data_IF_204622486150
#
_entry.id   IF_204622486150
#
_cell.length_a   1.000
_cell.length_b   1.000
_cell.length_c   1.000
_cell.angle_alpha   90.00
_cell.angle_beta   90.00
_cell.angle_gamma   90.00
#
_symmetry.space_group_name_H-M   'P 1'
#
loop_
_entity.id
_entity.type
_entity.pdbx_description
1 polymer ?
#
# COMPACT_ATOMS: atom_id res chain seq x y z
N UNK A 1 -14.40 7.03 17.40
CA UNK A 1 -14.08 6.07 16.09
C UNK A 1 -15.18 6.26 15.27
N UNK A 2 -14.54 6.90 13.76
CA UNK A 2 -15.29 6.95 12.69
C UNK A 2 -15.51 5.97 11.71
N UNK A 3 -16.89 5.41 11.57
CA UNK A 3 -17.20 4.29 10.59
C UNK A 3 -16.63 4.51 9.08
N UNK A 4 -16.13 5.56 8.85
CA UNK A 4 -15.63 5.47 7.59
C UNK A 4 -14.35 6.78 7.33
N UNK A 5 -13.42 6.55 6.15
CA UNK A 5 -12.63 7.49 5.58
C UNK A 5 -12.64 7.69 4.49
N UNK A 6 -12.64 8.70 4.31
CA UNK A 6 -12.27 9.62 2.65
C UNK A 6 -11.18 9.83 2.16
N UNK A 7 -10.78 9.34 1.33
CA UNK A 7 -10.02 9.25 0.87
C UNK A 7 -9.59 9.55 -0.94
N UNK A 8 -11.07 10.68 -1.09
CA UNK A 8 -10.96 11.67 -2.39
C UNK A 8 -10.31 12.51 -2.19
N UNK A 9 -10.00 13.13 -3.54
CA UNK A 9 -8.77 13.79 -3.91
C UNK A 9 -6.95 14.10 -3.32
N UNK A 10 -7.17 12.53 -2.69
CA UNK A 10 -5.57 11.90 -2.56
C UNK A 10 -5.13 11.39 -3.80
N UNK A 11 -3.49 11.35 -3.50
CA UNK A 11 -3.20 10.56 -4.85
C UNK A 11 -3.16 9.09 -4.47
N UNK A 12 -2.68 7.77 -5.49
CA UNK A 12 -2.86 6.89 -5.29
C UNK A 12 -1.92 6.53 -3.97
N UNK A 13 -0.82 6.85 -3.91
CA UNK A 13 0.20 6.74 -2.72
C UNK A 13 -0.59 7.08 -1.29
N UNK A 14 -0.39 8.41 -1.45
CA UNK A 14 -1.29 8.97 -0.27
C UNK A 14 -2.95 8.12 0.48
N UNK A 15 -3.58 7.57 -0.66
CA UNK A 15 -4.85 6.69 -0.14
C UNK A 15 -4.60 5.82 -0.01
N UNK A 16 -3.32 4.94 -0.41
CA UNK A 16 -3.19 3.27 0.17
C UNK A 16 -2.73 3.48 1.27
N UNK A 17 -1.81 4.42 1.85
CA UNK A 17 -0.70 4.93 2.83
C UNK A 17 -2.11 5.38 4.23
N UNK A 18 -3.02 6.28 3.83
CA UNK A 18 -4.13 6.55 4.35
C UNK A 18 -5.17 5.68 4.77
N UNK A 19 -5.29 4.63 4.24
CA UNK A 19 -5.92 3.45 4.31
C UNK A 19 -5.50 2.85 4.99
N UNK A 20 -4.30 2.22 5.11
CA UNK A 20 -3.42 1.14 5.62
C UNK A 20 -3.62 1.19 7.42
N UNK A 21 -3.17 2.60 7.10
CA UNK A 21 -2.94 2.84 8.85
C UNK A 21 -4.55 3.63 9.33
N UNK A 22 -5.48 4.16 9.02
CA UNK A 22 -6.57 3.90 9.60
C UNK A 22 -7.09 2.51 9.71
N UNK A 23 -6.75 1.78 9.03
CA UNK A 23 -7.62 -0.24 8.87
C UNK A 23 -6.64 -0.37 10.07
N UNK A 24 -5.67 -0.34 10.31
CA UNK A 24 -4.83 -0.67 11.42
C UNK A 24 -4.77 -0.21 12.84
N UNK A 25 -4.79 0.85 12.32
CA UNK A 25 -5.62 1.87 13.81
C UNK A 25 -6.46 0.89 14.67
N UNK A 26 -7.41 0.99 13.39
CA UNK A 26 -8.97 0.36 14.02
C UNK A 26 -8.74 -1.46 14.56
N UNK A 27 -7.91 -1.99 13.81
CA UNK A 27 -7.80 -3.31 14.22
C UNK A 27 -7.20 -3.45 15.45
N UNK A 28 -6.11 -2.52 16.01
CA UNK A 28 -5.26 -2.24 17.32
C UNK A 28 -5.94 -2.37 17.94
N UNK A 29 -6.98 -1.55 18.11
CA UNK A 29 -8.21 -1.34 19.14
C UNK A 29 -9.13 -2.08 19.48
N UNK A 30 -9.29 -3.30 18.50
CA UNK A 30 -10.12 -4.36 18.45
C UNK A 30 -11.49 -4.15 18.08
N UNK A 31 -11.54 -3.39 17.07
CA UNK A 31 -12.88 -2.61 16.37
C UNK A 31 -12.64 -3.26 14.92
N UNK A 32 -13.03 -4.37 14.62
CA UNK A 32 -13.78 -5.15 13.37
C UNK A 32 -14.66 -4.97 12.74
N UNK A 33 -15.54 -4.24 13.10
CA UNK A 33 -16.57 -3.40 12.79
C UNK A 33 -16.04 -2.96 10.72
N UNK A 34 -17.49 -3.79 10.02
CA UNK A 34 -17.58 -2.82 8.55
C UNK A 34 -16.98 -1.53 8.93
N UNK A 35 -16.28 -1.03 7.77
CA UNK A 35 -16.82 0.73 7.66
C UNK A 35 -16.60 1.06 6.18
N UNK A 36 -16.65 2.24 6.15
CA UNK A 36 -16.93 2.83 4.49
C UNK A 36 -15.38 2.98 4.40
N UNK A 37 -14.31 2.89 3.08
CA UNK A 37 -13.78 4.15 2.27
C UNK A 37 -14.54 4.67 0.85
N UNK A 38 -14.41 5.38 1.33
CA UNK A 38 -14.96 6.93 0.55
C UNK A 38 -13.89 7.34 -0.42
N UNK A 39 -14.08 6.86 -2.11
CA UNK A 39 -13.06 7.28 -2.70
C UNK A 39 -13.74 8.22 -3.95
N UNK A 40 -14.61 8.09 -4.19
CA UNK A 40 -15.55 9.19 -5.00
C UNK A 40 -15.73 7.98 -6.20
N UNK A 41 -16.60 9.08 -6.64
CA UNK A 41 -16.80 7.94 -8.40
C UNK A 41 -17.13 8.71 -9.41
N UNK A 42 -16.02 9.75 -9.49
CA UNK A 42 -15.50 11.17 -10.29
C UNK A 42 -16.21 11.72 -11.14
N UNK A 43 -16.95 12.58 -10.92
CA UNK A 43 -17.63 13.61 -11.72
C UNK A 43 -16.31 14.19 -12.89
N UNK A 44 -15.54 14.44 -12.25
CA UNK A 44 -14.22 14.60 -12.83
C UNK A 44 -13.25 13.83 -13.48
N UNK A 45 -13.66 12.40 -13.41
CA UNK A 45 -12.70 11.05 -14.06
C UNK A 45 -12.09 10.71 -12.90
N UNK A 46 -11.30 11.24 -12.44
CA UNK A 46 -10.37 11.02 -11.20
C UNK A 46 -11.14 9.80 -9.95
N UNK A 47 -12.02 9.93 -9.35
CA UNK A 47 -12.69 9.12 -9.15
C UNK A 47 -13.12 7.93 -9.54
N UNK A 48 -13.32 7.10 -10.33
CA UNK A 48 -13.22 5.95 -11.23
C UNK A 48 -12.17 5.67 -11.02
N UNK A 49 -11.01 6.31 -10.90
CA UNK A 49 -9.06 5.92 -11.18
C UNK A 49 -8.51 5.11 -9.45
N UNK A 50 -9.37 6.01 -8.95
CA UNK A 50 -8.96 5.53 -7.45
C UNK A 50 -10.07 4.49 -6.93
N UNK A 51 -10.94 4.68 -7.03
CA UNK A 51 -11.61 2.86 -6.78
C UNK A 51 -11.57 1.91 -7.77
N UNK A 52 -10.69 2.11 -8.77
CA UNK A 52 -10.15 1.17 -9.28
C UNK A 52 -8.38 0.76 -8.27
N UNK A 53 -7.94 1.29 -8.11
CA UNK A 53 -6.72 1.31 -7.48
C UNK A 53 -7.05 1.15 -5.77
N UNK A 54 -8.03 1.12 -4.90
CA UNK A 54 -8.53 0.70 -3.45
C UNK A 54 -9.07 -0.76 -4.15
N UNK A 55 -9.79 -1.11 -4.87
CA UNK A 55 -10.89 -2.15 -4.80
C UNK A 55 -9.48 -3.06 -5.50
N UNK A 56 -8.36 -3.33 -6.36
CA UNK A 56 -7.35 -3.67 -6.65
C UNK A 56 -6.43 -4.10 -5.22
N UNK A 57 -6.21 -2.98 -5.00
CA UNK A 57 -5.71 -3.09 -3.79
C UNK A 57 -6.06 -4.06 -2.54
N UNK A 58 -7.26 -3.65 -2.41
CA UNK A 58 -8.22 -4.62 -1.49
C UNK A 58 -8.76 -6.17 -1.77
N UNK A 59 -7.99 -6.61 -3.16
CA UNK A 59 -8.17 -8.05 -3.36
C UNK A 59 -7.11 -8.64 -3.39
N UNK A 60 -6.07 -7.99 -2.51
CA UNK A 60 -4.38 -8.96 -2.52
C UNK A 60 -4.92 -9.85 -1.07
N UNK A 61 -5.69 -8.66 -0.43
CA UNK A 61 -5.62 -9.35 0.84
C UNK A 61 -6.70 -9.94 1.33
N UNK A 62 -7.64 -11.37 0.60
CA UNK A 62 -8.42 -11.87 0.68
C UNK A 62 -8.69 -12.89 2.26
N UNK A 63 -7.51 -12.70 2.47
CA UNK A 63 -7.08 -13.18 4.51
C UNK A 63 -7.22 -12.37 5.42
N UNK A 64 -7.07 -11.21 5.10
CA UNK A 64 -6.64 -10.04 6.09
C UNK A 64 -8.22 -9.45 6.34
N UNK A 65 -9.45 -8.99 5.22
CA UNK A 65 -10.24 -8.91 4.94
C UNK A 65 -11.20 -9.13 3.74
N UNK A 66 -12.66 -8.90 3.99
CA UNK A 66 -13.65 -9.05 2.78
C UNK A 66 -13.80 -7.41 2.50
N UNK A 67 -14.12 -7.27 1.41
CA UNK A 67 -14.65 -6.12 0.57
C UNK A 67 -15.94 -6.18 -0.05
N UNK A 68 -17.25 -5.14 0.33
CA UNK A 68 -18.23 -5.05 -1.57
C UNK A 68 -17.27 -4.72 -2.59
N UNK A 69 -17.38 -5.90 -3.86
CA UNK A 69 -16.64 -5.56 -4.80
C UNK A 69 -17.49 -4.21 -6.09
N UNK A 70 -19.11 -4.15 -5.23
CA UNK A 70 -19.79 -3.41 -6.19
C UNK A 70 -20.43 -4.40 -7.04
N UNK A 71 -20.04 -5.55 -6.99
CA UNK A 71 -21.16 -6.96 -8.22
C UNK A 71 -22.22 -7.13 -7.36
N UNK A 72 -22.87 -7.19 -5.88
CA UNK A 72 -23.82 -6.89 -5.47
C UNK A 72 -25.02 -5.95 -5.86
N UNK A 73 -25.85 -6.22 -6.90
CA UNK A 73 -27.04 -5.84 -7.30
C UNK A 73 -27.72 -4.87 -5.78
N UNK A 74 -27.33 -4.97 -4.82
CA UNK A 74 -27.80 -4.43 -3.45
C UNK A 74 -26.89 -3.70 -3.04
N UNK A 75 -25.76 -3.87 -3.66
CA UNK A 75 -24.33 -2.49 -2.96
C UNK A 75 -24.94 -1.37 -4.05
N UNK A 76 -25.34 -0.44 -3.52
CA UNK A 76 -25.56 0.88 -4.11
C UNK A 76 -25.03 2.23 -4.29
N UNK A 77 -23.50 1.62 -3.39
CA UNK A 77 -23.05 3.14 -3.46
C UNK A 77 -21.45 3.11 -4.09
N UNK A 78 -21.70 4.27 -5.83
CA UNK A 78 -20.28 3.73 -6.28
C UNK A 78 -19.47 4.44 -5.69
N UNK A 79 -19.87 5.59 -4.87
CA UNK A 79 -18.70 6.69 -4.12
C UNK A 79 -17.93 6.16 -3.07
N UNK A 80 -18.44 4.90 -3.05
CA UNK A 80 -17.72 4.40 -1.81
C UNK A 80 -17.14 2.69 -2.32
N UNK A 81 -16.61 1.83 -1.01
CA UNK A 81 -16.56 0.59 -1.00
C UNK A 81 -16.63 0.08 0.47
N UNK A 82 -17.02 -1.00 0.73
CA UNK A 82 -17.57 -1.40 2.20
C UNK A 82 -16.43 -2.48 2.70
N UNK A 83 -15.80 -2.38 3.99
CA UNK A 83 -14.83 -3.08 4.01
C UNK A 83 -15.01 -4.06 5.01
N UNK A 84 -14.57 -4.65 5.71
CA UNK A 84 -15.10 -5.69 6.40
C UNK A 84 -13.45 -6.28 6.89
N UNK A 85 -12.88 -5.88 8.29
CA UNK A 85 -11.75 -6.08 8.88
C UNK A 85 -11.33 -7.82 9.61
N UNK A 86 -10.48 -8.30 9.14
CA UNK A 86 -10.38 -9.51 9.90
C UNK A 86 -9.43 -9.44 10.49
N UNK A 87 -8.03 -9.51 9.95
CA UNK A 87 -7.04 -9.08 10.70
C UNK A 87 -5.86 -7.64 10.20
N UNK A 88 -4.45 -7.61 10.97
CA UNK A 88 -4.03 -6.56 10.69
C UNK A 88 -3.11 -6.56 8.90
N UNK A 89 -3.63 -5.44 8.35
CA UNK A 89 -2.66 -5.17 7.50
C UNK A 89 -1.11 -4.88 7.25
N UNK A 90 -0.08 -4.94 6.38
CA UNK A 90 1.17 -5.05 6.09
C UNK A 90 0.65 -3.39 6.30
N UNK A 91 2.35 -2.84 6.77
CA UNK A 91 2.61 -1.47 6.72
C UNK A 91 3.05 -1.30 5.30
N UNK A 92 2.54 0.60 5.28
CA UNK A 92 3.11 0.61 3.68
C UNK A 92 4.45 0.67 3.46
N UNK A 93 5.15 1.04 4.60
CA UNK A 93 6.70 0.56 4.41
C UNK A 93 7.25 -1.09 4.36
N UNK A 94 6.27 -2.11 4.49
CA UNK A 94 6.90 -3.20 4.77
C UNK A 94 6.43 -3.91 3.06
N UNK A 95 5.40 -3.01 2.79
CA UNK A 95 5.08 -3.28 1.01
C UNK A 95 5.75 -2.79 0.25
N UNK A 96 6.41 -1.68 0.30
CA UNK A 96 7.65 -0.65 -0.28
C UNK A 96 8.87 -1.92 0.05
N UNK A 97 9.23 -2.54 1.54
CA UNK A 97 10.39 -3.03 1.26
C UNK A 97 10.11 -4.45 0.27
N UNK A 98 9.11 -5.32 0.56
CA UNK A 98 8.71 -6.01 -0.35
C UNK A 98 8.94 -6.11 -2.24
N UNK A 99 8.32 -4.65 -2.53
CA UNK A 99 8.32 -4.21 -3.77
C UNK A 99 10.04 -3.81 -4.03
N UNK A 100 10.79 -3.52 -3.10
CA UNK A 100 12.45 -3.25 -2.95
C UNK A 100 13.11 -4.70 -3.57
N UNK A 101 12.60 -5.90 -2.83
CA UNK A 101 13.12 -6.77 -2.86
C UNK A 101 13.42 -8.02 -4.24
N UNK A 102 12.06 -7.81 -4.72
CA UNK A 102 11.94 -8.45 -6.01
C UNK A 102 11.91 -7.63 -6.71
N UNK A 103 12.43 -6.69 -6.72
CA UNK A 103 13.37 -5.36 -7.90
C UNK A 103 14.91 -5.87 -7.39
N UNK A 104 14.93 -6.26 -6.43
CA UNK A 104 16.71 -6.64 -6.29
C UNK A 104 17.05 -8.04 -6.36
N UNK A 105 16.12 -8.75 -7.21
CA UNK A 105 16.39 -10.31 -7.46
C UNK A 105 17.94 -10.46 -8.05
N UNK A 106 18.51 -9.30 -8.80
CA UNK A 106 20.04 -8.97 -9.09
C UNK A 106 20.16 -7.65 -8.89
N UNK A 107 21.39 -7.62 -8.91
CA UNK A 107 22.26 -6.33 -7.87
C UNK A 107 21.46 -4.90 -8.85
N UNK A 108 21.48 -4.36 -8.09
CA UNK A 108 21.15 -2.78 -8.28
C UNK A 108 21.46 -1.58 -7.07
N UNK A 109 22.36 -0.50 -8.22
CA UNK A 109 22.84 0.34 -8.15
C UNK A 109 21.57 1.13 -6.89
N UNK A 110 21.65 2.22 -5.83
CA UNK A 110 20.80 3.03 -5.21
C UNK A 110 20.05 4.11 -6.57
N UNK A 111 20.83 4.37 -7.34
CA UNK A 111 20.02 5.10 -8.17
C UNK A 111 19.13 4.55 -9.18
N UNK A 112 19.06 3.37 -9.34
CA UNK A 112 18.14 2.60 -10.27
C UNK A 112 16.98 2.26 -9.31
N UNK A 113 17.23 1.87 -7.77
CA UNK A 113 16.15 1.57 -7.01
C UNK A 113 15.19 3.14 -6.46
N UNK A 114 16.51 4.15 -6.42
CA UNK A 114 15.06 5.48 -6.38
C UNK A 114 14.79 5.55 -7.38
N UNK A 115 15.18 5.29 -8.46
CA UNK A 115 14.21 5.98 -9.90
C UNK A 115 13.46 4.93 -10.13
N UNK A 116 13.41 3.34 -9.70
CA UNK A 116 12.49 3.01 -9.99
C UNK A 116 10.82 2.74 -9.21
N UNK A 117 11.25 3.49 -7.81
CA UNK A 117 10.13 3.63 -6.63
C UNK A 117 9.92 5.78 -6.48
N UNK A 118 10.34 6.39 -7.70
CA UNK A 118 9.93 7.64 -7.45
C UNK A 118 9.14 8.44 -7.14
N UNK A 119 8.08 6.94 -7.21
CA UNK A 119 6.84 7.72 -6.51
C UNK A 119 6.59 8.00 -4.70
N UNK A 120 7.75 7.36 -4.46
CA UNK A 120 7.97 7.23 -2.98
C UNK A 120 8.81 8.82 -2.90
N UNK A 121 9.30 9.37 -1.55
CA UNK A 121 10.23 10.21 -1.34
C UNK A 121 11.60 9.12 -1.07
N UNK A 122 12.71 9.93 -1.33
CA UNK A 122 13.69 9.13 -1.45
C UNK A 122 14.12 9.06 0.13
N UNK A 123 13.35 9.44 0.82
CA UNK A 123 14.15 9.22 2.60
C UNK A 123 13.32 7.67 3.05
N UNK A 124 12.25 7.81 2.56
CA UNK A 124 11.29 6.62 2.98
C UNK A 124 11.98 5.31 2.10
N UNK A 125 12.82 5.35 0.74
CA UNK A 125 13.06 4.31 0.01
C UNK A 125 14.55 3.92 1.06
N UNK A 126 15.37 5.54 1.29
CA UNK A 126 16.50 4.65 1.79
C UNK A 126 16.36 3.95 3.45
N UNK A 127 15.19 4.65 3.77
CA UNK A 127 14.71 3.97 5.52
C UNK A 127 14.64 2.37 5.00
N UNK A 128 13.97 2.44 4.17
CA UNK A 128 12.75 0.69 4.22
C UNK A 128 14.51 -0.07 3.36
N UNK A 129 15.46 -0.16 2.82
CA UNK A 129 16.62 -0.10 2.46
C UNK A 129 17.54 -0.38 3.56
N UNK A 130 17.75 0.41 4.52
CA UNK A 130 18.80 0.01 5.37
C UNK A 130 17.53 -0.77 6.71
N UNK A 131 16.41 -0.70 6.71
CA UNK A 131 15.49 -1.83 7.50
C UNK A 131 16.11 -3.31 7.20
N UNK A 132 15.65 -3.61 5.77
CA UNK A 132 15.84 -4.78 4.99
C UNK A 132 17.40 -4.83 5.20
N UNK A 133 18.35 -4.42 5.29
CA UNK A 133 19.75 -4.87 5.66
C UNK A 133 19.43 -5.26 6.95
N UNK A 134 18.96 -4.44 7.41
CA UNK A 134 19.09 -5.00 9.42
C UNK A 134 18.41 -5.93 9.43
N UNK A 135 17.35 -6.57 8.87
CA UNK A 135 16.46 -7.63 9.01
C UNK A 135 17.22 -8.87 8.08
N UNK A 136 18.50 -8.56 7.47
CA UNK A 136 18.76 -9.43 6.51
C UNK A 136 18.03 -10.06 5.59
N UNK A 137 17.45 -9.66 4.77
CA UNK A 137 16.87 -9.68 4.19
C UNK A 137 17.50 -9.27 2.51
N UNK A 138 18.33 -7.91 2.56
CA UNK A 138 18.94 -7.70 1.54
C UNK A 138 20.77 -7.04 2.09
N UNK A 139 21.33 -7.77 1.18
CA UNK A 139 22.84 -7.36 1.14
C UNK A 139 22.97 -6.34 0.27
N UNK A 140 24.46 -5.80 1.25
CA UNK A 140 25.17 -4.82 -0.38
C UNK A 140 26.28 -4.95 -0.18
N UNK A 141 27.04 -4.94 -1.37
CA UNK A 141 28.44 -5.18 -1.84
C UNK A 141 28.72 -4.39 -2.79
N UNK A 142 30.20 -4.19 -3.35
CA UNK A 142 30.70 -3.34 -3.88
C UNK A 142 30.80 -4.10 -5.37
N UNK A 143 30.16 -3.54 -6.80
CA UNK A 143 30.79 -4.20 -7.62
C UNK A 143 31.70 -3.01 -8.84
N UNK A 144 32.43 -3.25 -8.74
CA UNK A 144 33.36 -2.68 -9.47
C UNK A 144 33.83 -1.31 -8.49
N UNK A 145 33.25 -0.21 -8.73
CA UNK A 145 33.63 1.15 -8.04
C UNK A 145 31.91 1.51 -7.70
N UNK A 146 31.08 0.73 -7.80
CA UNK A 146 29.39 1.12 -7.56
C UNK A 146 29.09 0.04 -6.42
N UNK A 147 28.52 0.97 -5.43
CA UNK A 147 27.71 -0.51 -4.30
C UNK A 147 26.27 -0.50 -5.18
N UNK A 148 26.35 -1.79 -4.66
CA UNK A 148 24.58 -2.59 -5.17
C UNK A 148 24.13 -3.43 -3.86
N UNK A 149 23.26 -3.16 -4.38
CA UNK A 149 22.00 -4.28 -3.72
C UNK A 149 21.51 -5.21 -3.74
N UNK A 150 21.43 -6.42 -3.24
CA UNK A 150 20.82 -7.51 -4.04
C UNK A 150 20.29 -8.64 -2.94
N UNK A 151 18.38 -8.82 -2.49
CA UNK A 151 18.00 -9.77 -2.09
C UNK A 151 19.01 -10.84 -1.23
N UNK A 152 19.07 -11.36 -0.39
CA UNK A 152 19.35 -12.76 -0.04
C UNK A 152 18.87 -13.18 0.10
#
# INVERSE_FOLDING_TARGET
MSDKIDLHGLTRIEAIEAFIKFYNSRVKKGNLSPFEVIHGYGSSGVGGVLLKIIRGFLSGFPDELDFDSGKNPFSINPDSTRVIPKKPLPDALDLLGEEILDFCDSPKTITKITGKFHRFEETKIIFSIKLLIKQKRLKSFNKGSYKVYQAV
#
